data_IF_250137941035
#
_entry.id   IF_250137941035
#
_cell.length_a   1.000
_cell.length_b   1.000
_cell.length_c   1.000
_cell.angle_alpha   90.00
_cell.angle_beta   90.00
_cell.angle_gamma   90.00
#
_symmetry.space_group_name_H-M   'P 1'
#
loop_
_entity.id
_entity.type
_entity.pdbx_description
1 polymer ?
#
# COMPACT_ATOMS: atom_id res chain seq x y z
N UNK A 1 64.61 2.54 -49.39
CA UNK A 1 62.85 2.64 -49.24
C UNK A 1 62.43 1.66 -48.48
N UNK A 2 62.46 1.70 -46.95
CA UNK A 2 61.68 0.71 -46.55
C UNK A 2 60.00 1.04 -45.86
N UNK A 3 58.99 0.04 -46.10
CA UNK A 3 57.72 0.03 -46.23
C UNK A 3 57.59 0.18 -44.26
N UNK A 4 56.73 1.36 -43.86
CA UNK A 4 56.13 1.94 -42.72
C UNK A 4 55.12 0.54 -42.04
N UNK A 5 55.88 0.80 -40.80
CA UNK A 5 54.62 -0.20 -39.90
C UNK A 5 53.40 0.55 -39.67
N UNK A 6 52.43 0.29 -39.74
CA UNK A 6 51.19 0.64 -39.34
C UNK A 6 50.59 0.30 -38.07
N UNK A 7 51.20 1.42 -37.20
CA UNK A 7 50.90 1.12 -35.50
C UNK A 7 49.43 0.41 -35.32
N UNK A 8 48.85 -0.63 -34.94
CA UNK A 8 47.17 -0.75 -34.63
C UNK A 8 47.45 0.11 -32.93
N UNK A 9 45.81 0.63 -32.74
CA UNK A 9 45.50 1.62 -32.03
C UNK A 9 44.92 0.61 -30.79
N UNK A 10 46.35 0.85 -29.69
CA UNK A 10 46.12 0.14 -28.90
C UNK A 10 45.36 1.01 -27.65
N UNK A 11 44.34 1.52 -28.07
CA UNK A 11 43.63 2.64 -26.96
C UNK A 11 42.03 1.98 -27.04
N UNK A 12 41.21 1.04 -27.59
CA UNK A 12 40.01 0.89 -27.31
C UNK A 12 39.47 -0.11 -26.53
N UNK A 13 40.57 -1.07 -25.45
CA UNK A 13 40.28 -1.91 -24.62
C UNK A 13 39.81 -1.32 -23.04
N UNK A 14 40.50 -0.28 -23.04
CA UNK A 14 40.26 -0.06 -21.44
C UNK A 14 39.52 0.78 -21.62
N UNK A 15 38.73 1.45 -22.67
CA UNK A 15 38.13 2.47 -22.44
C UNK A 15 36.39 2.25 -22.18
N UNK A 16 36.65 0.68 -23.07
CA UNK A 16 35.26 -0.27 -22.94
C UNK A 16 35.28 -1.08 -21.82
N UNK A 17 36.27 -1.51 -21.34
CA UNK A 17 36.14 -1.99 -20.03
C UNK A 17 35.87 -1.00 -18.72
N UNK A 18 36.32 -0.12 -18.90
CA UNK A 18 36.06 0.88 -18.16
C UNK A 18 34.41 1.68 -17.86
N UNK A 19 33.90 1.57 -18.95
CA UNK A 19 32.36 1.85 -19.76
C UNK A 19 31.94 0.88 -19.35
N UNK A 20 32.08 -0.77 -19.77
CA UNK A 20 31.66 -1.89 -19.35
C UNK A 20 31.61 -1.53 -17.58
N UNK A 21 32.73 -1.45 -16.75
CA UNK A 21 32.90 -1.73 -15.92
C UNK A 21 31.84 -0.38 -14.94
N UNK A 22 31.68 1.08 -15.62
CA UNK A 22 31.01 1.68 -15.06
C UNK A 22 29.60 1.45 -14.93
N UNK A 23 29.23 1.25 -16.56
CA UNK A 23 27.55 0.73 -15.99
C UNK A 23 27.12 -0.56 -15.46
N UNK A 24 28.57 -1.55 -15.21
CA UNK A 24 28.32 -2.30 -13.87
C UNK A 24 28.03 -1.79 -12.28
N UNK A 25 28.25 -0.83 -12.36
CA UNK A 25 28.88 0.05 -11.15
C UNK A 25 27.40 1.16 -11.05
N UNK A 26 26.45 1.33 -12.78
CA UNK A 26 25.52 2.00 -12.27
C UNK A 26 24.41 0.96 -12.04
N UNK A 27 24.68 -0.20 -12.49
CA UNK A 27 23.92 -1.10 -11.99
C UNK A 27 23.61 -2.30 -11.15
N UNK A 28 24.97 -1.71 -10.80
CA UNK A 28 24.94 -2.25 -9.04
C UNK A 28 24.37 -1.07 -8.06
N UNK A 29 23.24 -1.70 -7.50
CA UNK A 29 22.68 -1.20 -6.24
C UNK A 29 23.14 -0.86 -5.09
N UNK A 30 23.13 0.22 -4.48
CA UNK A 30 23.68 1.16 -3.55
C UNK A 30 23.27 1.33 -2.32
N UNK A 31 21.53 0.65 -2.39
CA UNK A 31 21.03 1.25 -0.54
C UNK A 31 21.31 -0.31 -0.13
N UNK A 32 21.31 0.21 1.66
CA UNK A 32 21.69 -0.41 2.39
C UNK A 32 20.55 -1.04 3.06
N UNK A 33 20.30 -2.40 3.86
CA UNK A 33 19.36 -3.11 4.35
C UNK A 33 18.51 -1.92 5.17
N UNK A 34 19.16 -0.72 5.58
CA UNK A 34 18.11 0.48 6.27
C UNK A 34 17.65 1.00 5.19
N UNK A 35 18.37 1.21 4.22
CA UNK A 35 17.49 2.00 3.11
C UNK A 35 16.18 0.99 2.90
N UNK A 36 16.41 -0.17 2.16
CA UNK A 36 15.37 -1.58 2.11
C UNK A 36 14.56 -1.27 2.80
N UNK A 37 14.57 -1.23 4.57
CA UNK A 37 13.50 -1.00 6.06
C UNK A 37 12.74 0.10 5.41
N UNK A 38 13.34 1.30 5.22
CA UNK A 38 12.97 2.22 5.08
C UNK A 38 12.00 2.31 4.28
N UNK A 39 12.40 2.17 2.84
CA UNK A 39 11.32 2.15 1.73
C UNK A 39 10.10 1.09 1.21
N UNK A 40 10.67 -0.03 2.74
CA UNK A 40 9.58 -1.08 2.19
C UNK A 40 8.54 -0.31 3.39
N UNK A 41 9.01 -0.61 4.96
CA UNK A 41 8.04 0.91 5.74
C UNK A 41 6.93 1.74 5.14
N UNK A 42 7.70 2.49 4.32
CA UNK A 42 6.96 4.01 4.05
C UNK A 42 5.99 3.42 2.65
N UNK A 43 6.58 2.20 1.64
CA UNK A 43 5.25 2.02 0.86
C UNK A 43 4.18 1.43 1.24
N UNK A 44 4.49 0.64 2.77
CA UNK A 44 3.19 -0.08 2.94
C UNK A 44 2.74 0.81 4.00
N UNK A 45 3.21 2.03 4.87
CA UNK A 45 2.50 2.78 6.13
C UNK A 45 1.82 3.89 5.28
N UNK A 46 1.14 3.71 4.47
CA UNK A 46 0.22 5.01 3.90
C UNK A 46 -1.10 5.31 4.98
N UNK A 47 -1.69 6.18 5.19
CA UNK A 47 -2.74 6.53 6.02
C UNK A 47 -4.01 5.58 5.76
N UNK A 48 -4.05 5.10 4.60
CA UNK A 48 -5.27 4.49 3.90
C UNK A 48 -4.56 2.85 4.34
N UNK A 49 -3.46 3.02 4.45
CA UNK A 49 -3.52 1.19 4.73
C UNK A 49 -3.97 0.91 6.31
N UNK A 50 -3.79 2.00 7.62
CA UNK A 50 -3.78 1.45 8.78
C UNK A 50 -5.32 1.88 9.43
N UNK A 51 -5.43 3.53 8.92
CA UNK A 51 -6.47 3.95 9.16
C UNK A 51 -7.95 2.59 9.95
N UNK A 52 -8.11 2.35 8.66
CA UNK A 52 -9.49 1.60 8.53
C UNK A 52 -9.06 0.12 9.56
N UNK A 53 -8.09 -0.27 10.07
CA UNK A 53 -8.07 -1.05 11.17
C UNK A 53 -8.42 -1.67 11.99
N UNK A 54 -9.11 -0.79 13.18
CA UNK A 54 -10.11 -0.30 14.10
C UNK A 54 -11.45 -0.89 13.68
N UNK A 55 -11.48 -0.01 12.76
CA UNK A 55 -13.20 -0.50 11.80
C UNK A 55 -13.30 -2.03 11.59
N UNK A 56 -12.05 -2.62 11.11
CA UNK A 56 -11.85 -4.21 10.67
C UNK A 56 -12.51 -5.16 11.89
N UNK A 57 -11.98 -4.55 13.04
CA UNK A 57 -11.64 -4.88 14.11
C UNK A 57 -13.44 -4.99 14.28
N UNK A 58 -13.83 -4.22 14.54
CA UNK A 58 -15.00 -3.72 15.10
C UNK A 58 -16.10 -4.27 14.09
N UNK A 59 -15.83 -5.10 12.89
CA UNK A 59 -16.88 -5.41 12.10
C UNK A 59 -16.76 -7.06 12.10
N UNK A 60 -15.45 -7.80 12.16
CA UNK A 60 -15.01 -8.97 12.52
C UNK A 60 -14.99 -9.40 14.21
N UNK A 61 -15.53 -8.83 15.33
CA UNK A 61 -15.54 -8.55 16.40
C UNK A 61 -13.92 -9.36 16.72
N UNK A 62 -14.06 -8.87 18.19
CA UNK A 62 -12.49 -8.86 18.57
C UNK A 62 -12.11 -10.49 18.04
N UNK A 63 -11.65 -11.38 18.48
CA UNK A 63 -11.42 -12.77 18.40
C UNK A 63 -10.88 -12.95 16.89
N UNK A 64 -12.19 -12.72 16.05
CA UNK A 64 -11.78 -13.17 15.14
C UNK A 64 -10.73 -11.67 13.84
N UNK A 65 -11.27 -10.27 14.62
CA UNK A 65 -10.29 -9.29 14.53
C UNK A 65 -9.11 -9.74 14.44
N UNK A 66 -8.57 -10.10 15.77
CA UNK A 66 -6.88 -10.52 16.01
C UNK A 66 -6.49 -11.46 15.33
N UNK A 67 -7.13 -12.74 14.80
CA UNK A 67 -6.73 -13.83 14.46
C UNK A 67 -6.47 -13.56 13.21
N UNK A 68 -7.51 -12.88 12.67
CA UNK A 68 -6.87 -12.42 10.86
C UNK A 68 -6.02 -10.96 11.04
N UNK A 69 -5.57 -10.30 11.97
CA UNK A 69 -4.67 -9.32 11.68
C UNK A 69 -3.59 -10.41 11.97
N UNK A 70 -3.00 -11.03 13.05
CA UNK A 70 -2.26 -11.99 12.92
C UNK A 70 -1.72 -12.94 11.87
N UNK A 71 -2.77 -13.79 11.60
CA UNK A 71 -2.66 -14.33 10.39
C UNK A 71 -1.68 -13.61 8.78
N UNK A 72 -2.74 -12.38 8.88
CA UNK A 72 -2.50 -11.20 7.93
C UNK A 72 -1.07 -10.78 7.75
N UNK A 73 -0.32 -10.46 8.92
CA UNK A 73 0.56 -9.80 9.07
C UNK A 73 2.06 -11.30 8.80
N UNK A 74 1.49 -12.34 9.60
CA UNK A 74 2.76 -13.19 9.21
C UNK A 74 2.85 -13.85 7.78
N UNK A 75 1.43 -14.02 7.11
CA UNK A 75 1.49 -14.50 6.00
C UNK A 75 2.81 -13.78 5.22
N UNK A 76 2.19 -12.43 5.05
CA UNK A 76 2.50 -11.41 3.97
C UNK A 76 4.03 -10.93 4.69
N UNK A 77 4.36 -11.30 5.68
CA UNK A 77 5.54 -11.33 6.17
C UNK A 77 6.54 -12.36 5.66
N UNK A 78 5.97 -13.72 5.68
CA UNK A 78 6.25 -14.92 5.01
C UNK A 78 6.50 -14.77 3.51
N UNK A 79 5.74 -14.16 2.39
CA UNK A 79 5.44 -13.60 1.27
C UNK A 79 6.38 -12.71 0.72
N UNK A 80 6.58 -11.98 1.76
CA UNK A 80 7.66 -10.87 0.95
C UNK A 80 9.15 -11.74 1.76
N UNK A 81 9.61 -12.38 2.32
CA UNK A 81 10.94 -13.33 2.27
C UNK A 81 10.76 -14.11 1.08
N UNK A 82 9.30 -14.86 0.63
CA UNK A 82 9.74 -15.49 -0.37
C UNK A 82 10.38 -14.94 -1.74
N UNK A 83 9.62 -14.03 -1.99
CA UNK A 83 9.56 -13.26 -2.90
C UNK A 83 10.61 -12.49 -2.96
N UNK A 84 11.71 -11.92 -2.01
CA UNK A 84 12.69 -11.87 -1.61
C UNK A 84 14.00 -12.91 -2.14
N UNK A 85 13.39 -14.04 -1.48
CA UNK A 85 14.72 -14.91 -2.11
C UNK A 85 14.45 -15.57 -3.32
N UNK A 86 13.28 -15.30 -4.22
CA UNK A 86 13.22 -15.68 -5.64
C UNK A 86 13.59 -14.53 -6.55
N UNK A 87 13.80 -13.27 -6.35
CA UNK A 87 14.60 -12.50 -7.16
C UNK A 87 15.62 -13.05 -8.20
N UNK A 88 16.54 -14.01 -7.44
CA UNK A 88 17.61 -14.58 -8.27
C UNK A 88 16.82 -15.85 -8.84
N UNK A 89 16.16 -16.11 -9.73
CA UNK A 89 15.68 -17.12 -9.94
C UNK A 89 16.40 -17.84 -11.49
N UNK A 90 16.63 -18.80 -11.85
CA UNK A 90 17.52 -19.38 -12.86
C UNK A 90 18.37 -18.20 -13.69
N UNK A 91 19.57 -17.79 -12.40
CA UNK A 91 20.31 -17.26 -12.84
C UNK A 91 20.35 -15.60 -13.16
N UNK A 92 18.97 -15.48 -13.35
CA UNK A 92 18.62 -13.67 -14.22
C UNK A 92 18.18 -13.06 -12.59
N UNK A 93 18.52 -11.64 -12.71
CA UNK A 93 18.05 -10.87 -11.34
C UNK A 93 16.76 -10.32 -12.13
N UNK A 94 15.62 -10.50 -11.56
CA UNK A 94 14.35 -10.19 -12.37
C UNK A 94 14.11 -8.79 -11.54
N UNK A 95 14.28 -7.74 -12.15
CA UNK A 95 13.54 -6.27 -11.78
C UNK A 95 12.67 -5.76 -11.13
N UNK A 96 11.31 -6.69 -11.70
CA UNK A 96 10.39 -6.35 -11.15
C UNK A 96 9.00 -7.28 -11.05
N UNK A 97 7.98 -7.25 -9.98
CA UNK A 97 7.47 -8.53 -9.53
C UNK A 97 6.79 -9.44 -11.10
N UNK A 98 6.06 -8.76 -12.32
CA UNK A 98 5.81 -9.20 -13.27
C UNK A 98 6.53 -9.79 -14.03
N UNK A 99 7.86 -9.42 -14.30
CA UNK A 99 8.87 -10.43 -14.56
C UNK A 99 9.21 -11.44 -14.02
N UNK A 100 9.66 -11.44 -12.61
CA UNK A 100 10.32 -12.31 -11.64
C UNK A 100 8.91 -13.74 -11.93
N UNK A 101 7.52 -13.45 -11.89
CA UNK A 101 6.40 -14.10 -12.19
C UNK A 101 6.15 -14.71 -13.93
N UNK A 102 6.38 -13.89 -14.82
CA UNK A 102 6.75 -14.61 -16.06
C UNK A 102 7.91 -15.30 -15.85
N UNK A 103 8.88 -15.52 -15.59
CA UNK A 103 10.20 -16.44 -15.17
C UNK A 103 10.07 -17.76 -14.75
N UNK A 104 8.54 -17.85 -13.77
CA UNK A 104 8.33 -18.72 -12.67
C UNK A 104 6.81 -19.63 -13.80
N UNK A 105 6.20 -18.50 -13.95
CA UNK A 105 4.55 -18.82 -14.87
C UNK A 105 4.30 -18.88 -16.19
N UNK A 106 5.63 -18.42 -16.72
CA UNK A 106 5.27 -18.20 -17.84
C UNK A 106 4.39 -16.98 -18.48
N UNK A 107 4.16 -16.39 -19.41
CA UNK A 107 3.76 -15.41 -19.96
C UNK A 107 2.25 -14.99 -19.57
N UNK A 108 1.39 -16.38 -18.74
CA UNK A 108 0.30 -15.96 -18.02
C UNK A 108 0.74 -15.54 -16.60
N UNK A 109 1.97 -15.74 -16.13
CA UNK A 109 2.37 -14.80 -14.65
C UNK A 109 2.25 -13.68 -15.15
N UNK A 110 2.99 -12.82 -15.79
CA UNK A 110 3.09 -11.56 -16.49
C UNK A 110 1.92 -10.74 -16.28
N UNK A 111 0.87 -11.48 -17.14
CA UNK A 111 -0.36 -10.76 -17.12
C UNK A 111 -1.43 -10.85 -15.82
N UNK A 112 -0.84 -11.91 -14.92
CA UNK A 112 -1.72 -12.24 -13.88
C UNK A 112 -1.17 -10.64 -13.17
N UNK A 113 0.17 -10.82 -12.77
CA UNK A 113 0.75 -10.05 -11.87
C UNK A 113 0.20 -8.74 -12.18
N UNK A 114 0.63 -8.34 -13.64
CA UNK A 114 -0.36 -7.16 -14.35
C UNK A 114 -1.47 -6.28 -14.14
N UNK A 115 -2.81 -7.50 -14.41
CA UNK A 115 -3.61 -7.30 -13.79
C UNK A 115 -4.02 -6.70 -12.91
N UNK A 116 -3.41 -7.68 -11.75
CA UNK A 116 -3.91 -6.60 -10.13
C UNK A 116 -3.16 -6.29 -9.67
N UNK A 117 -1.29 -5.77 -9.79
CA UNK A 117 -0.84 -4.68 -9.75
C UNK A 117 -1.93 -3.52 -10.10
N UNK A 118 -2.31 -3.19 -11.44
CA UNK A 118 -3.92 -2.27 -11.80
C UNK A 118 -4.59 -1.78 -10.89
N UNK A 119 -5.41 -2.85 -10.64
CA UNK A 119 -6.17 -3.15 -9.59
C UNK A 119 -5.73 -2.76 -8.20
N UNK A 120 -4.77 -3.24 -7.78
CA UNK A 120 -4.12 -2.62 -6.78
C UNK A 120 -3.74 -1.14 -6.58
N UNK A 121 -3.14 -0.81 -7.61
CA UNK A 121 -2.59 0.63 -7.74
C UNK A 121 -3.88 1.65 -8.02
N UNK A 122 -4.80 1.38 -8.82
CA UNK A 122 -6.22 2.22 -8.98
C UNK A 122 -7.06 1.92 -7.51
N UNK A 123 -7.39 1.38 -6.78
CA UNK A 123 -7.96 1.22 -5.33
C UNK A 123 -7.63 1.91 -4.47
N UNK A 124 -5.99 1.72 -4.40
CA UNK A 124 -5.38 2.16 -3.43
C UNK A 124 -5.44 3.81 -3.64
N UNK A 125 -4.93 4.56 -5.11
CA UNK A 125 -5.60 6.12 -5.57
C UNK A 125 -6.36 6.36 -4.93
N UNK A 126 -7.66 5.54 -4.67
CA UNK A 126 -8.75 6.02 -4.82
C UNK A 126 -8.89 6.31 -3.31
N UNK A 127 -8.20 5.09 -2.75
CA UNK A 127 -8.99 5.28 -1.27
C UNK A 127 -7.61 6.56 -0.52
N UNK A 128 -6.56 6.48 -1.05
CA UNK A 128 -5.73 7.98 -0.65
C UNK A 128 -6.78 9.73 -0.80
N UNK A 129 -7.20 9.49 -1.95
CA UNK A 129 -7.70 10.58 -2.50
C UNK A 129 -8.83 10.71 -1.69
N UNK A 130 -9.98 9.67 -1.18
CA UNK A 130 -10.24 9.97 -0.31
C UNK A 130 -10.32 10.07 0.91
N UNK A 131 -9.37 10.03 2.08
CA UNK A 131 -8.57 9.77 2.73
C UNK A 131 -8.31 11.21 2.94
N UNK A 132 -7.63 12.06 2.30
CA UNK A 132 -7.07 13.34 2.26
C UNK A 132 -8.31 14.09 1.58
N UNK A 133 -9.05 14.32 1.04
CA UNK A 133 -10.54 15.08 1.38
C UNK A 133 -10.96 15.00 2.46
N UNK A 134 -11.30 13.59 3.09
CA UNK A 134 -11.50 13.69 4.27
C UNK A 134 -11.21 14.39 4.93
N UNK A 135 -9.20 14.42 5.26
CA UNK A 135 -8.62 15.22 6.31
C UNK A 135 -8.55 16.63 6.01
N UNK A 136 -8.64 17.10 4.65
CA UNK A 136 -8.61 18.97 4.63
C UNK A 136 -10.32 19.21 4.74
N UNK A 137 -11.40 18.21 4.79
CA UNK A 137 -12.65 18.62 4.79
C UNK A 137 -12.58 18.66 6.59
N UNK A 138 -12.00 17.84 7.24
CA UNK A 138 -11.92 17.84 9.08
C UNK A 138 -11.17 18.98 9.06
N UNK A 139 -10.27 19.53 8.33
CA UNK A 139 -9.39 20.62 8.65
C UNK A 139 -9.89 22.12 8.49
N UNK A 140 -11.12 22.14 7.35
CA UNK A 140 -11.80 23.35 7.19
C UNK A 140 -13.10 23.35 8.30
N UNK A 141 -13.69 22.46 8.60
CA UNK A 141 -14.38 22.61 9.38
C UNK A 141 -14.16 22.67 10.96
N UNK A 142 -13.15 22.69 11.54
CA UNK A 142 -12.22 23.34 12.75
C UNK A 142 -12.05 24.89 12.64
N UNK A 143 -12.27 25.33 11.08
CA UNK A 143 -11.71 26.65 11.16
C UNK A 143 -12.91 27.79 10.39
N UNK A 144 -14.24 26.75 9.98
CA UNK A 144 -15.38 27.69 9.67
C UNK A 144 -16.70 27.28 10.47
N UNK A 145 -17.36 27.86 11.25
CA UNK A 145 -18.55 27.60 11.37
C UNK A 145 -19.75 27.00 10.36
N UNK A 146 -20.49 26.41 10.97
CA UNK A 146 -22.07 25.84 10.09
C UNK A 146 -22.65 27.05 8.94
N UNK A 147 -21.97 28.41 9.25
CA UNK A 147 -23.24 29.81 9.04
C UNK A 147 -22.17 30.05 7.75
N UNK A 148 -20.83 29.62 7.32
CA UNK A 148 -20.24 30.40 6.49
C UNK A 148 -20.42 29.60 5.17
N UNK A 149 -21.65 28.42 4.65
CA UNK A 149 -21.69 28.12 3.21
C UNK A 149 -20.73 26.86 3.12
N UNK A 150 -21.09 24.94 3.97
CA UNK A 150 -20.08 24.02 3.65
C UNK A 150 -19.93 23.74 2.64
N UNK A 151 -18.79 23.70 2.70
CA UNK A 151 -17.90 23.31 1.14
C UNK A 151 -18.06 21.39 1.23
N UNK A 152 -18.38 20.51 0.91
CA UNK A 152 -18.72 19.66 0.77
C UNK A 152 -17.33 18.38 0.44
N UNK A 153 -17.65 17.64 0.61
CA UNK A 153 -16.99 16.18 0.70
C UNK A 153 -15.97 16.17 -0.62
N UNK A 154 -17.10 16.10 -1.74
CA UNK A 154 -16.34 15.85 -3.26
C UNK A 154 -15.60 17.10 -3.71
N UNK A 155 -15.79 17.76 -2.92
CA UNK A 155 -15.25 19.66 -3.20
C UNK A 155 -13.71 19.68 -2.65
N UNK A 156 -13.52 18.66 -1.63
CA UNK A 156 -11.84 18.47 -1.12
C UNK A 156 -11.18 17.55 -1.44
N UNK A 157 -12.33 16.63 -2.10
CA UNK A 157 -11.94 15.25 -2.97
C UNK A 157 -11.34 15.95 -4.43
N UNK A 158 -11.99 16.66 -4.99
CA UNK A 158 -11.57 17.33 -6.44
C UNK A 158 -10.41 18.47 -6.28
N UNK A 159 -10.28 19.28 -5.27
CA UNK A 159 -9.69 19.94 -5.02
C UNK A 159 -8.15 19.40 -4.32
N UNK A 160 -8.00 17.92 -3.53
CA UNK A 160 -6.93 17.14 -3.70
C UNK A 160 -6.41 16.69 -4.77
N UNK A 161 -7.47 16.23 -5.83
CA UNK A 161 -6.94 15.84 -6.91
C UNK A 161 -6.73 16.60 -8.03
N UNK A 162 -6.92 17.48 -8.10
CA UNK A 162 -6.51 18.76 -8.86
C UNK A 162 -5.23 19.27 -8.28
N UNK A 163 -4.57 19.30 -7.36
CA UNK A 163 -3.19 19.73 -6.89
C UNK A 163 -2.50 18.10 -6.89
N UNK A 164 -3.06 16.75 -6.85
CA UNK A 164 -2.45 15.92 -7.50
C UNK A 164 -1.91 16.10 -9.05
N UNK A 165 -2.89 16.02 -9.80
CA UNK A 165 -2.56 16.60 -11.20
C UNK A 165 -1.57 17.09 -11.58
N UNK A 166 -1.56 18.66 -10.82
CA UNK A 166 -0.85 19.62 -10.49
C UNK A 166 0.96 18.63 -11.07
N UNK A 167 1.02 18.06 -9.49
CA UNK A 167 2.01 17.50 -8.65
C UNK A 167 2.93 16.39 -9.97
N UNK A 168 2.24 15.62 -10.17
CA UNK A 168 2.23 14.44 -11.10
C UNK A 168 2.71 14.74 -12.51
N UNK A 169 2.90 16.34 -13.02
CA UNK A 169 3.05 16.77 -14.03
C UNK A 169 4.53 16.99 -13.70
N UNK A 170 4.94 17.71 -12.43
CA UNK A 170 6.39 18.00 -12.47
C UNK A 170 7.83 16.97 -13.09
N UNK A 171 8.32 17.69 -13.25
CA UNK A 171 9.86 16.50 -14.29
C UNK A 171 10.95 16.14 -13.36
N UNK A 172 10.74 16.54 -12.01
CA UNK A 172 12.15 16.43 -11.35
C UNK A 172 12.22 16.04 -9.96
N UNK A 173 12.65 14.57 -9.71
CA UNK A 173 12.46 14.28 -8.02
C UNK A 173 13.88 14.98 -7.54
N UNK A 174 15.14 15.10 -8.19
CA UNK A 174 16.34 15.28 -7.81
C UNK A 174 16.20 16.43 -6.57
N UNK A 175 15.00 17.51 -6.87
CA UNK A 175 14.84 19.07 -6.53
C UNK A 175 13.88 18.73 -5.11
N UNK A 176 13.51 17.33 -5.15
CA UNK A 176 12.25 17.01 -4.12
C UNK A 176 12.69 15.67 -3.22
N UNK A 177 14.07 15.93 -2.72
CA UNK A 177 14.06 14.88 -1.80
C UNK A 177 13.78 15.63 -0.78
N UNK A 178 14.19 16.48 -0.08
CA UNK A 178 13.43 18.16 1.02
C UNK A 178 11.55 17.11 1.09
N UNK A 179 10.76 17.06 -0.37
CA UNK A 179 9.05 16.71 -0.16
C UNK A 179 8.91 15.21 0.46
N UNK A 180 10.35 14.12 0.02
CA UNK A 180 10.34 13.22 0.45
C UNK A 180 10.75 12.60 1.93
N UNK A 181 11.34 13.70 2.04
CA UNK A 181 11.84 13.53 3.70
C UNK A 181 10.33 14.32 4.66
N UNK A 182 9.96 15.23 4.11
CA UNK A 182 8.54 16.08 4.62
C UNK A 182 7.31 15.03 4.81
N UNK A 183 7.34 13.74 3.56
CA UNK A 183 6.18 13.34 3.61
C UNK A 183 6.38 12.32 4.60
N UNK A 184 7.86 11.18 4.59
CA UNK A 184 8.11 10.63 5.26
C UNK A 184 8.01 10.67 7.02
N UNK A 185 8.01 12.05 7.47
CA UNK A 185 8.42 12.46 8.59
C UNK A 185 6.67 12.51 9.04
N UNK A 186 5.87 13.17 7.87
CA UNK A 186 4.42 13.18 8.01
C UNK A 186 4.05 11.50 8.07
N UNK A 187 4.37 10.58 7.84
CA UNK A 187 4.48 9.37 8.23
C UNK A 187 4.12 8.99 9.71
N UNK A 188 5.54 9.10 9.86
CA UNK A 188 5.72 8.70 11.45
C UNK A 188 5.10 9.91 12.49
N UNK A 189 4.53 10.81 12.15
CA UNK A 189 4.01 12.11 12.58
C UNK A 189 2.56 11.40 12.79
N UNK A 190 1.90 11.26 11.48
CA UNK A 190 0.36 10.76 11.77
C UNK A 190 0.38 9.17 12.49
N UNK A 191 1.10 8.09 12.07
CA UNK A 191 1.27 7.04 13.05
C UNK A 191 1.11 7.72 14.71
N UNK A 192 2.57 8.37 15.32
CA UNK A 192 2.21 8.62 16.54
C UNK A 192 1.11 9.49 17.14
N UNK A 193 0.82 10.23 15.93
CA UNK A 193 -0.59 11.38 16.68
C UNK A 193 -1.90 10.65 16.61
N UNK A 194 -1.99 10.00 15.12
CA UNK A 194 -3.24 8.98 15.31
C UNK A 194 -3.53 8.29 16.23
N UNK A 195 -2.58 7.15 16.89
CA UNK A 195 -2.23 6.35 18.20
C UNK A 195 -2.65 7.41 19.15
N UNK A 196 -1.88 7.67 19.55
CA UNK A 196 -1.77 8.81 21.12
C UNK A 196 -3.46 9.67 20.88
N UNK A 197 -3.63 10.34 19.92
CA UNK A 197 -4.97 10.85 20.23
C UNK A 197 -6.32 9.98 20.25
N UNK A 198 -5.91 8.15 19.66
CA UNK A 198 -6.96 7.71 20.20
C UNK A 198 -6.66 7.28 21.33
N UNK A 199 -6.02 6.82 21.99
CA UNK A 199 -5.52 6.64 23.03
C UNK A 199 -6.37 7.83 24.29
N UNK A 200 -6.15 8.45 23.81
CA UNK A 200 -6.60 9.92 24.97
C UNK A 200 -7.68 9.91 24.69
N UNK A 201 -8.07 10.13 23.64
CA UNK A 201 -9.93 10.36 23.50
C UNK A 201 -10.64 9.15 23.86
N UNK A 202 -10.03 7.73 24.16
CA UNK A 202 -10.69 6.44 24.73
C UNK A 202 -10.42 6.65 26.20
N UNK A 203 -10.01 7.39 26.80
CA UNK A 203 -9.29 7.74 27.90
C UNK A 203 -10.85 8.78 28.14
N UNK A 204 -11.20 9.77 27.77
CA UNK A 204 -12.16 10.72 27.51
C UNK A 204 -14.03 10.04 27.54
N UNK A 205 -13.79 9.38 26.82
CA UNK A 205 -15.18 8.64 26.89
C UNK A 205 -15.46 7.52 27.67
N UNK A 206 -17.06 8.06 28.32
CA UNK A 206 -17.94 7.04 29.71
C UNK A 206 -17.27 5.58 28.58
N UNK A 207 -16.64 4.93 29.69
CA UNK A 207 -16.13 3.24 29.03
C UNK A 207 -17.61 2.36 29.23
N UNK A 208 -18.76 3.19 30.28
CA UNK A 208 -20.05 2.05 29.80
C UNK A 208 -20.57 2.54 28.68
N UNK A 209 -20.55 3.76 27.56
CA UNK A 209 -21.49 3.78 26.85
C UNK A 209 -20.50 3.07 25.55
N UNK A 210 -19.31 2.75 25.73
CA UNK A 210 -18.56 2.50 24.21
C UNK A 210 -18.92 0.59 24.54
N UNK A 211 -19.80 0.48 23.18
CA UNK A 211 -20.36 -1.15 22.92
C UNK A 211 -19.32 -2.02 22.05
N UNK A 212 -19.16 -2.97 22.58
CA UNK A 212 -18.14 -4.08 21.17
C UNK A 212 -19.05 -4.93 20.61
N UNK A 213 -20.34 -5.11 20.30
CA UNK A 213 -21.30 -5.81 20.18
C UNK A 213 -21.19 -5.61 18.57
N UNK A 214 -21.70 -6.68 17.60
CA UNK A 214 -21.28 -6.55 16.42
C UNK A 214 -22.51 -6.01 15.98
N UNK A 215 -22.54 -5.15 14.99
CA UNK A 215 -23.94 -4.10 14.32
C UNK A 215 -24.52 -4.47 13.70
N UNK A 216 -26.01 -4.74 13.20
CA UNK A 216 -26.48 -5.06 12.46
C UNK A 216 -27.49 -6.09 12.34
N UNK A 217 -28.21 -6.33 11.22
CA UNK A 217 -28.72 -7.43 11.48
C UNK A 217 -28.03 -8.99 11.27
N UNK A 218 -28.23 -9.97 11.13
CA UNK A 218 -27.28 -11.37 10.85
C UNK A 218 -26.71 -10.91 9.86
N UNK A 219 -27.04 -10.95 8.59
CA UNK A 219 -26.73 -10.73 7.14
C UNK A 219 -25.86 -9.18 7.28
N UNK A 220 -26.27 -8.69 7.59
CA UNK A 220 -25.02 -7.58 7.68
C UNK A 220 -24.10 -7.60 8.59
N UNK A 221 -23.89 -8.79 9.89
CA UNK A 221 -22.73 -8.54 10.58
C UNK A 221 -22.21 -9.59 9.53
N UNK A 222 -22.30 -10.79 8.56
CA UNK A 222 -21.36 -11.75 7.80
C UNK A 222 -20.95 -10.53 6.94
N UNK A 223 -21.76 -10.05 6.06
CA UNK A 223 -20.86 -8.94 5.02
C UNK A 223 -19.88 -8.06 5.40
N UNK A 224 -20.47 -7.48 6.72
CA UNK A 224 -19.19 -6.68 7.50
C UNK A 224 -17.91 -7.14 7.40
N UNK A 225 -18.23 -8.89 8.37
CA UNK A 225 -17.17 -9.25 8.35
C UNK A 225 -16.39 -9.65 7.49
N UNK A 226 -17.03 -10.27 6.07
CA UNK A 226 -16.31 -10.26 4.94
C UNK A 226 -15.41 -9.02 4.19
N UNK A 227 -16.31 -7.61 4.14
CA UNK A 227 -15.42 -6.48 4.06
C UNK A 227 -14.15 -6.26 4.78
N UNK A 228 -14.21 -6.51 5.77
CA UNK A 228 -13.30 -6.18 7.12
C UNK A 228 -11.82 -6.89 6.74
N UNK A 229 -12.22 -8.62 6.08
CA UNK A 229 -10.90 -9.12 5.53
C UNK A 229 -10.13 -9.03 4.54
N UNK A 230 -11.16 -8.37 3.31
CA UNK A 230 -10.36 -7.05 2.49
C UNK A 230 -9.84 -6.13 2.97
N UNK A 231 -10.30 -5.22 4.00
CA UNK A 231 -9.80 -4.03 4.95
C UNK A 231 -8.42 -4.50 5.27
N UNK A 232 -8.11 -5.84 6.06
CA UNK A 232 -6.81 -6.33 6.66
C UNK A 232 -5.69 -6.92 5.69
N UNK A 233 -6.20 -7.10 4.47
CA UNK A 233 -5.57 -7.60 2.93
C UNK A 233 -4.79 -6.27 2.38
N UNK A 234 -5.58 -5.29 2.55
CA UNK A 234 -5.06 -3.93 1.93
C UNK A 234 -4.28 -3.55 3.11
N UNK A 235 -4.05 -3.30 4.12
CA UNK A 235 -3.31 -3.16 5.55
C UNK A 235 -2.11 -3.15 5.08
N UNK A 236 -1.69 -4.58 4.25
CA UNK A 236 -0.26 -5.55 3.80
C UNK A 236 -0.05 -5.36 3.01
N UNK A 237 -0.53 -4.93 1.86
CA UNK A 237 -0.15 -4.88 0.83
C UNK A 237 1.43 -4.20 0.20
N UNK A 238 2.04 -4.77 -0.64
CA UNK A 238 3.47 -4.46 -1.13
C UNK A 238 3.41 -5.19 -2.47
N UNK A 239 2.79 -4.28 -3.39
CA UNK A 239 3.06 -4.60 -4.60
C UNK A 239 4.72 -3.97 -5.71
N UNK A 240 5.55 -3.61 -4.67
CA UNK A 240 6.85 -2.63 -5.41
C UNK A 240 7.95 -3.50 -4.76
N UNK A 241 7.80 -4.74 -3.76
CA UNK A 241 9.09 -5.52 -3.26
C UNK A 241 9.97 -5.90 -4.16
N UNK A 242 9.77 -6.32 -5.24
CA UNK A 242 11.08 -6.95 -6.18
C UNK A 242 11.94 -5.34 -6.81
N UNK A 243 10.74 -4.19 -7.03
CA UNK A 243 11.45 -3.34 -7.41
C UNK A 243 12.43 -1.96 -6.31
N UNK A 244 12.24 -2.32 -5.21
CA UNK A 244 12.88 -2.23 -3.95
C UNK A 244 14.27 -2.97 -4.22
N UNK A 245 13.97 -4.07 -4.24
CA UNK A 245 14.91 -4.90 -4.13
C UNK A 245 16.05 -4.64 -5.03
N UNK A 246 16.00 -4.49 -6.56
CA UNK A 246 16.79 -3.86 -7.51
C UNK A 246 17.60 -2.82 -6.71
N UNK A 247 17.06 -1.80 -6.06
CA UNK A 247 18.39 -1.14 -5.82
C UNK A 247 19.28 -0.97 -4.37
N UNK A 248 19.02 -2.11 -4.17
CA UNK A 248 19.84 -2.71 -2.81
C UNK A 248 21.36 -3.21 -3.10
N UNK A 249 22.06 -3.20 -2.46
CA UNK A 249 23.59 -3.76 -2.42
C UNK A 249 23.65 -5.15 -2.26
N UNK A 250 24.77 -5.27 -3.12
CA UNK A 250 24.95 -7.12 -2.44
C UNK A 250 25.73 -7.36 -0.71
N UNK A 251 25.08 -8.33 0.19
CA UNK A 251 24.05 -9.50 -0.82
C UNK A 251 22.79 -9.15 -0.55
N UNK A 252 22.62 -8.93 -1.91
CA UNK A 252 20.99 -8.36 -1.85
C UNK A 252 19.97 -8.91 -1.04
N UNK A 253 19.64 -10.83 -0.87
CA UNK A 253 18.68 -11.45 -0.35
C UNK A 253 18.88 -11.13 1.74
N UNK A 254 20.15 -11.22 1.99
CA UNK A 254 20.39 -10.97 3.52
C UNK A 254 20.22 -9.50 3.83
N UNK A 255 20.04 -8.58 2.90
CA UNK A 255 19.97 -7.48 3.00
C UNK A 255 18.44 -6.62 3.40
N UNK A 256 17.91 -8.02 2.15
CA UNK A 256 16.34 -7.81 2.27
C UNK A 256 15.64 -8.22 2.85
N UNK A 257 16.38 -9.83 3.57
CA UNK A 257 15.69 -10.09 4.86
C UNK A 257 15.52 -9.06 6.22
N UNK A 258 16.74 -8.63 6.52
CA UNK A 258 16.93 -7.58 7.28
C UNK A 258 15.60 -6.23 7.29
N UNK A 259 16.05 -5.74 5.89
CA UNK A 259 15.33 -5.02 6.02
C UNK A 259 13.38 -5.19 5.70
N UNK A 260 13.07 -5.76 4.98
CA UNK A 260 11.52 -6.80 5.19
C UNK A 260 11.01 -6.88 6.55
N UNK A 261 11.60 -7.80 7.60
CA UNK A 261 11.77 -7.70 8.79
C UNK A 261 11.82 -6.95 10.26
N UNK A 262 12.49 -5.78 9.69
CA UNK A 262 12.84 -4.18 10.55
C UNK A 262 11.31 -3.44 10.03
N UNK A 263 11.30 -3.62 8.75
CA UNK A 263 9.93 -2.92 8.02
C UNK A 263 8.60 -3.20 8.66
N UNK A 264 8.48 -4.99 9.00
CA UNK A 264 7.47 -5.59 9.77
C UNK A 264 7.33 -5.31 10.99
N UNK A 265 8.11 -5.11 11.94
CA UNK A 265 8.53 -4.83 13.24
C UNK A 265 8.03 -3.24 13.25
N UNK A 266 7.97 -2.22 12.43
CA UNK A 266 7.95 -1.03 12.64
C UNK A 266 6.40 -0.97 12.15
N UNK A 267 5.73 -2.16 11.25
CA UNK A 267 4.46 -1.74 10.99
C UNK A 267 3.68 -2.46 12.29
N UNK A 268 3.90 -3.38 12.26
CA UNK A 268 3.22 -3.95 13.42
C UNK A 268 3.07 -3.30 14.80
N UNK A 269 4.39 -2.47 15.07
CA UNK A 269 4.13 -1.34 16.39
C UNK A 269 3.60 -0.72 16.12
N UNK A 270 2.82 -0.21 14.85
CA UNK A 270 2.38 1.33 14.48
C UNK A 270 0.72 0.67 14.32
N UNK A 271 0.37 -0.44 13.69
CA UNK A 271 -0.92 -0.53 13.03
C UNK A 271 -1.45 -1.69 14.21
N UNK A 272 -0.79 -2.06 14.97
CA UNK A 272 -1.65 -3.18 15.91
C UNK A 272 -2.29 -2.37 16.71
N UNK A 273 -0.60 -1.36 17.09
CA UNK A 273 -1.28 -0.29 18.70
C UNK A 273 -2.97 0.48 17.52
N UNK A 274 -2.73 0.97 16.35
CA UNK A 274 -3.82 1.88 16.54
C UNK A 274 -5.18 1.26 16.08
N UNK A 275 -4.82 -0.54 15.52
CA UNK A 275 -5.67 -1.44 15.72
C UNK A 275 -6.56 -1.31 16.88
N UNK A 276 -5.82 -1.58 17.87
CA UNK A 276 -5.94 -2.78 19.10
C UNK A 276 -6.82 -1.10 20.00
N UNK A 277 -5.77 -0.11 19.74
CA UNK A 277 -6.19 1.23 20.66
C UNK A 277 -7.18 2.01 19.94
N UNK A 278 -7.70 1.39 18.66
CA UNK A 278 -9.03 2.34 17.82
C UNK A 278 -10.33 1.74 18.62
N UNK A 279 -9.79 0.04 18.67
CA UNK A 279 -11.70 -0.57 19.00
C UNK A 279 -11.51 -0.44 20.29
N UNK A 280 -10.83 -0.63 21.00
CA UNK A 280 -10.90 -0.38 22.44
C UNK A 280 -11.48 1.30 22.48
N UNK A 281 -11.16 2.11 22.11
CA UNK A 281 -11.44 3.36 22.13
C UNK A 281 -13.03 3.85 21.94
N UNK A 282 -13.15 3.37 20.20
CA UNK A 282 -14.90 3.68 19.77
C UNK A 282 -15.58 2.47 19.94
N UNK A 283 -15.18 1.26 20.08
CA UNK A 283 -16.13 0.15 19.51
C UNK A 283 -16.59 -0.24 18.82
N UNK A 284 -18.23 -0.38 18.64
CA UNK A 284 -18.54 -0.22 17.53
C UNK A 284 -18.93 0.57 16.36
N UNK A 285 -18.69 1.71 16.99
CA UNK A 285 -18.83 2.87 16.30
C UNK A 285 -17.99 3.92 15.62
N UNK A 286 -16.65 3.23 15.93
CA UNK A 286 -15.43 3.48 15.31
C UNK A 286 -15.61 3.52 13.75
N UNK A 287 -15.24 4.56 13.07
CA UNK A 287 -15.37 5.14 11.90
C UNK A 287 -14.54 4.44 10.67
N UNK A 288 -14.89 4.21 9.65
CA UNK A 288 -14.46 3.49 8.51
C UNK A 288 -12.91 4.35 8.12
N UNK A 289 -12.91 5.76 8.51
CA UNK A 289 -11.64 6.50 8.57
C UNK A 289 -11.55 6.68 9.76
N UNK A 290 -10.34 6.44 10.78
CA UNK A 290 -10.24 6.42 12.09
C UNK A 290 -10.11 7.57 12.82
N UNK A 291 -9.83 8.56 11.81
CA UNK A 291 -9.61 10.14 12.11
C UNK A 291 -11.12 10.82 12.50
N UNK A 292 -11.70 9.89 11.66
CA UNK A 292 -13.37 11.07 11.59
C UNK A 292 -13.43 10.16 12.80
N UNK A 293 -13.32 9.12 13.93
CA UNK A 293 -13.99 8.86 15.14
C UNK A 293 -13.18 9.62 16.17
N UNK A 294 -12.03 10.84 15.65
CA UNK A 294 -11.68 11.30 16.50
C UNK A 294 -12.80 12.82 17.03
N UNK A 295 -12.59 13.09 18.49
CA UNK A 295 -13.39 14.20 18.85
C UNK A 295 -12.75 15.00 20.34
N UNK A 296 -11.44 14.89 20.88
CA UNK A 296 -10.73 15.49 21.16
C UNK A 296 -9.43 15.32 21.66
N UNK A 297 -8.40 15.70 21.84
CA UNK A 297 -8.58 17.39 21.64
C UNK A 297 -8.56 18.01 20.00
N UNK A 298 -9.05 18.95 19.92
CA UNK A 298 -9.07 19.52 18.58
C UNK A 298 -7.62 19.73 17.43
N UNK A 299 -6.78 20.66 18.01
CA UNK A 299 -5.61 20.91 17.67
C UNK A 299 -4.24 19.70 17.12
N UNK A 300 -5.20 18.01 18.12
CA UNK A 300 -4.10 16.93 17.36
C UNK A 300 -4.93 16.19 16.32
N UNK A 301 -6.08 17.02 16.68
CA UNK A 301 -6.91 16.02 15.04
C UNK A 301 -6.50 16.73 14.23
N UNK A 302 -6.51 18.02 14.22
CA UNK A 302 -6.01 18.97 12.67
C UNK A 302 -4.49 18.51 12.41
N UNK A 303 -3.86 18.30 13.28
CA UNK A 303 -2.13 17.84 13.32
C UNK A 303 -2.26 16.92 12.38
N UNK A 304 -3.46 15.66 12.92
CA UNK A 304 -3.44 14.11 12.34
C UNK A 304 -3.55 14.08 10.99
N UNK A 305 -4.69 15.01 10.67
CA UNK A 305 -5.13 15.22 9.40
C UNK A 305 -3.84 15.94 8.37
N UNK A 306 -3.41 16.98 9.00
CA UNK A 306 -2.34 17.41 7.71
C UNK A 306 -1.16 16.76 7.81
N UNK A 307 -0.79 15.95 9.19
CA UNK A 307 -0.23 14.86 8.40
C UNK A 307 -0.52 13.68 7.40
N UNK A 308 -1.80 13.44 7.25
CA UNK A 308 -2.62 12.43 6.17
C UNK A 308 -2.73 13.23 5.01
N UNK A 309 -2.64 14.30 4.79
CA UNK A 309 -2.61 14.87 3.59
C UNK A 309 -1.29 15.05 2.85
N UNK A 310 -0.44 15.47 3.82
CA UNK A 310 1.09 15.82 3.52
C UNK A 310 1.48 14.49 2.96
N UNK A 311 1.39 13.43 3.54
CA UNK A 311 2.29 11.89 3.35
C UNK A 311 1.54 11.37 2.06
N UNK A 312 0.02 11.70 2.02
CA UNK A 312 -0.69 10.91 1.04
C UNK A 312 -0.08 11.89 -0.47
N UNK A 313 0.38 13.13 -0.63
CA UNK A 313 0.58 13.83 -1.30
C UNK A 313 2.46 13.44 -2.32
N UNK A 314 2.93 12.66 -1.49
CA UNK A 314 4.02 12.00 -1.38
C UNK A 314 4.17 10.83 -2.78
N UNK A 315 3.11 10.11 -2.53
CA UNK A 315 2.92 8.86 -3.32
C UNK A 315 2.73 9.39 -4.86
N UNK A 316 2.68 10.27 -5.13
CA UNK A 316 2.46 10.37 -6.64
C UNK A 316 3.29 10.73 -7.40
N UNK A 317 4.73 11.72 -6.44
CA UNK A 317 5.45 11.68 -7.04
C UNK A 317 6.94 10.99 -7.80
N UNK A 318 5.65 9.39 -7.30
CA UNK A 318 6.71 8.29 -7.89
C UNK A 318 6.21 7.50 -9.42
N UNK A 319 5.31 8.51 -9.94
CA UNK A 319 4.49 8.00 -11.62
C UNK A 319 5.75 8.68 -12.39
N UNK A 320 7.03 8.35 -12.47
CA UNK A 320 8.09 8.46 -13.24
C UNK A 320 8.72 7.90 -13.76
N UNK A 321 8.56 7.92 -15.40
CA UNK A 321 9.71 7.00 -16.67
C UNK A 321 10.08 8.33 -17.06
N UNK A 322 11.52 8.27 -17.23
CA UNK A 322 12.74 9.12 -17.84
C UNK A 322 12.03 8.79 -19.64
N UNK A 323 11.36 9.71 -19.91
CA UNK A 323 11.29 9.53 -21.76
C UNK A 323 12.13 10.68 -22.39
N UNK A 324 12.82 10.02 -23.47
CA UNK A 324 13.69 11.23 -24.03
C UNK A 324 12.81 11.90 -24.82
N UNK A 325 11.53 11.54 -25.39
CA UNK A 325 11.10 11.67 -26.39
C UNK A 325 9.67 13.01 -26.50
N UNK A 326 9.62 14.10 -27.14
CA UNK A 326 8.65 14.71 -27.06
C UNK A 326 7.29 14.54 -27.06
N UNK A 327 7.05 13.20 -27.97
CA UNK A 327 5.95 12.57 -28.45
C UNK A 327 5.46 11.75 -27.22
N UNK A 328 6.67 11.14 -26.36
CA UNK A 328 6.60 9.93 -25.30
C UNK A 328 6.23 11.02 -24.10
N UNK A 329 6.81 12.20 -23.83
CA UNK A 329 6.06 13.06 -23.19
C UNK A 329 4.91 13.05 -23.16
N UNK A 330 4.55 14.12 -24.35
CA UNK A 330 3.41 14.24 -24.78
C UNK A 330 1.75 13.17 -24.28
N UNK A 331 1.87 11.33 -24.91
CA UNK A 331 1.26 10.75 -24.49
C UNK A 331 1.16 10.36 -23.10
N UNK A 332 2.70 10.54 -22.18
CA UNK A 332 2.42 10.06 -20.58
C UNK A 332 1.70 11.49 -20.10
N UNK A 333 1.74 12.80 -20.36
CA UNK A 333 1.10 13.59 -19.78
C UNK A 333 -0.53 13.77 -19.96
N UNK A 334 -1.13 13.25 -21.04
CA UNK A 334 -2.25 12.70 -21.46
C UNK A 334 -3.03 11.79 -20.84
N UNK A 335 -2.34 10.31 -20.99
CA UNK A 335 -2.69 9.29 -20.26
C UNK A 335 -2.55 9.18 -18.40
N UNK A 336 -1.38 10.04 -17.49
CA UNK A 336 -1.55 10.49 -16.84
C UNK A 336 -2.74 11.30 -16.03
N UNK A 337 -2.73 12.34 -17.02
CA UNK A 337 -3.79 13.31 -16.51
C UNK A 337 -5.30 12.74 -16.89
N UNK A 338 -5.37 11.63 -18.03
CA UNK A 338 -7.09 11.38 -17.80
C UNK A 338 -6.88 10.19 -16.72
N UNK A 339 -5.75 9.35 -16.55
CA UNK A 339 -5.95 8.98 -15.40
C UNK A 339 -6.41 9.28 -14.20
N UNK A 340 -5.57 10.34 -13.73
CA UNK A 340 -6.27 11.26 -12.32
C UNK A 340 -7.32 11.96 -12.51
N UNK A 341 -7.79 12.24 -13.47
CA UNK A 341 -9.46 12.72 -13.38
C UNK A 341 -10.04 11.65 -13.41
N UNK A 342 -10.02 10.23 -14.25
CA UNK A 342 -11.33 9.19 -14.16
C UNK A 342 -10.97 9.03 -12.41
N UNK A 343 -9.48 8.73 -11.83
CA UNK A 343 -9.83 8.70 -10.24
C UNK A 343 -10.38 9.48 -9.24
N UNK A 344 -10.18 10.95 -9.48
CA UNK A 344 -10.59 11.69 -8.68
C UNK A 344 -12.36 12.02 -8.89
N UNK A 345 -12.76 11.64 -10.34
CA UNK A 345 -14.47 11.82 -10.55
C UNK A 345 -14.61 10.46 -9.87
N UNK A 346 -14.14 8.97 -9.67
CA UNK A 346 -14.70 7.76 -8.74
C UNK A 346 -14.52 8.28 -7.27
N UNK A 347 -13.68 8.91 -7.00
CA UNK A 347 -13.35 8.97 -5.22
C UNK A 347 -14.41 10.12 -5.30
N UNK A 348 -14.53 11.59 -5.95
CA UNK A 348 -15.69 11.99 -5.59
C UNK A 348 -17.16 11.72 -5.62
N UNK A 349 -17.31 10.68 -6.63
CA UNK A 349 -18.74 10.58 -6.94
C UNK A 349 -19.03 9.15 -6.15
N UNK A 350 -17.62 8.54 -5.20
CA UNK A 350 -18.74 7.51 -4.11
C UNK A 350 -17.59 7.50 -2.93
N UNK A 351 -17.41 8.49 -2.17
CA UNK A 351 -16.42 8.60 -1.37
C UNK A 351 -16.53 7.28 0.01
N UNK A 352 -16.42 6.15 -0.39
CA UNK A 352 -16.96 5.32 0.46
C UNK A 352 -15.36 4.50 0.97
N UNK A 353 -14.96 5.68 1.78
CA UNK A 353 -12.96 4.53 1.65
C UNK A 353 -13.12 3.48 2.38
N UNK A 354 -14.01 3.13 3.20
CA UNK A 354 -13.73 1.50 3.58
C UNK A 354 -13.72 0.53 2.96
N UNK A 355 -14.97 0.45 1.69
CA UNK A 355 -15.32 -0.37 0.74
C UNK A 355 -14.33 -0.18 -0.11
N UNK A 356 -14.05 0.80 -0.57
CA UNK A 356 -12.59 0.92 -1.78
C UNK A 356 -11.40 0.26 -0.94
N UNK A 357 -10.81 0.15 -0.08
CA UNK A 357 -9.93 -0.10 0.88
C UNK A 357 -9.90 -1.74 0.85
N UNK A 358 -11.28 -2.20 1.29
CA UNK A 358 -11.97 -3.76 1.01
C UNK A 358 -11.81 -4.00 -0.10
N UNK A 359 -11.92 -3.34 -1.08
CA UNK A 359 -12.12 -4.14 -2.75
C UNK A 359 -10.93 -4.04 -3.09
N UNK A 360 -9.69 -3.17 -3.23
CA UNK A 360 -8.70 -3.53 -3.52
C UNK A 360 -7.99 -4.36 -2.81
N UNK A 361 -7.94 -4.47 -1.26
CA UNK A 361 -7.34 -5.55 -0.47
C UNK A 361 -7.87 -6.51 -1.35
N UNK A 362 -9.11 -7.00 -1.16
CA UNK A 362 -9.65 -8.16 -2.20
C UNK A 362 -9.22 -8.95 -3.22
N UNK A 363 -9.52 -7.96 -4.09
CA UNK A 363 -8.63 -7.96 -5.88
C UNK A 363 -7.95 -7.99 -6.27
N UNK A 364 -6.98 -6.62 -5.39
CA UNK A 364 -5.54 -6.42 -5.89
C UNK A 364 -4.95 -7.14 -4.88
N UNK A 365 -4.55 -7.11 -3.53
CA UNK A 365 -3.66 -7.41 -3.15
C UNK A 365 -3.92 -8.80 -2.21
N UNK A 366 -4.81 -9.71 -2.22
CA UNK A 366 -4.76 -10.79 -1.91
C UNK A 366 -4.67 -11.92 -2.69
N UNK A 367 -4.27 -11.45 -4.44
CA UNK A 367 -3.93 -12.08 -5.00
C UNK A 367 -2.17 -12.51 -5.36
N UNK A 368 -1.95 -11.00 -4.87
CA UNK A 368 -1.08 -10.84 -5.22
C UNK A 368 0.28 -10.67 -3.98
N UNK A 369 -0.17 -10.66 -3.08
CA UNK A 369 0.30 -10.77 -1.50
C UNK A 369 0.47 -12.09 -0.52
N UNK A 370 -0.52 -12.98 -1.07
CA UNK A 370 -0.90 -13.52 -0.20
C UNK A 370 -0.78 -15.07 -1.27
N UNK A 371 -1.46 -15.48 -2.04
CA UNK A 371 -1.55 -16.05 -3.11
C UNK A 371 0.14 -16.47 -3.71
N UNK A 372 -0.09 -15.55 -4.79
CA UNK A 372 0.90 -15.66 -5.80
C UNK A 372 2.19 -16.37 -5.22
N UNK A 373 3.00 -15.42 -4.23
CA UNK A 373 3.63 -16.05 -3.66
C UNK A 373 4.10 -17.14 -2.84
N UNK A 374 2.84 -17.88 -2.49
CA UNK A 374 2.58 -19.19 -1.78
C UNK A 374 2.79 -19.97 -2.88
N UNK A 375 2.20 -19.87 -4.08
CA UNK A 375 2.57 -20.57 -5.19
C UNK A 375 3.67 -20.47 -5.91
N UNK A 376 4.13 -19.55 -6.16
CA UNK A 376 5.54 -19.10 -6.15
C UNK A 376 6.99 -20.22 -5.68
N UNK A 377 6.52 -20.13 -4.21
CA UNK A 377 7.17 -21.06 -3.01
C UNK A 377 6.84 -22.58 -3.73
N UNK A 378 5.35 -22.79 -3.68
CA UNK A 378 5.80 -24.32 -4.45
C UNK A 378 6.42 -24.86 -5.45
N UNK A 379 6.30 -23.90 -6.37
CA UNK A 379 6.79 -24.30 -7.91
C UNK A 379 8.50 -23.75 -7.97
N UNK A 380 8.79 -22.59 -7.21
CA UNK A 380 10.41 -22.38 -7.26
C UNK A 380 11.04 -22.32 -5.97
N UNK A 381 10.26 -22.69 -5.15
CA UNK A 381 11.27 -22.67 -3.54
C UNK A 381 11.73 -23.65 -3.34
N UNK A 382 12.67 -23.49 -2.25
CA UNK A 382 13.59 -24.67 -1.73
C UNK A 382 12.77 -25.42 -0.58
N UNK A 383 12.46 -26.42 -0.79
CA UNK A 383 12.02 -27.02 0.09
C UNK A 383 12.91 -28.33 0.86
N UNK A 384 12.43 -28.79 2.27
CA UNK A 384 13.28 -30.04 3.02
C UNK A 384 13.91 -30.53 2.30
N UNK A 385 14.60 -31.37 2.64
CA UNK A 385 15.19 -32.49 2.31
C UNK A 385 14.40 -33.98 3.08
N UNK A 386 14.36 -33.51 4.39
CA UNK A 386 13.35 -34.21 5.16
C UNK A 386 11.74 -34.48 4.35
N UNK A 387 11.60 -36.00 4.00
CA UNK A 387 10.48 -36.43 3.52
C UNK A 387 9.13 -35.34 4.75
N UNK A 388 9.14 -35.97 5.50
CA UNK A 388 7.75 -35.26 6.60
C UNK A 388 7.66 -34.24 7.07
N UNK A 389 8.45 -33.21 6.96
CA UNK A 389 8.77 -31.70 6.82
C UNK A 389 8.48 -31.03 5.77
N UNK A 390 8.98 -31.85 4.65
CA UNK A 390 8.83 -31.62 3.17
C UNK A 390 7.44 -31.61 2.67
N UNK A 391 6.40 -32.40 2.82
CA UNK A 391 5.00 -32.68 3.19
C UNK A 391 4.65 -31.75 4.27
N UNK A 392 4.55 -31.83 5.09
CA UNK A 392 4.01 -30.50 6.06
C UNK A 392 4.18 -29.07 5.81
N UNK A 393 5.34 -28.46 5.09
CA UNK A 393 5.86 -27.26 4.52
C UNK A 393 4.79 -27.05 3.10
N UNK A 394 4.54 -28.28 2.48
CA UNK A 394 3.50 -28.30 0.99
C UNK A 394 2.43 -27.68 1.76
N UNK A 395 1.63 -29.01 2.43
CA UNK A 395 0.22 -28.81 3.23
C UNK A 395 0.45 -27.77 3.59
N UNK A 396 0.85 -26.84 4.68
CA UNK A 396 0.89 -25.64 4.83
C UNK A 396 0.94 -24.44 4.06
N UNK A 397 1.55 -24.33 2.98
CA UNK A 397 1.63 -23.57 1.80
C UNK A 397 0.40 -23.51 0.95
N UNK A 398 -0.02 -24.94 0.74
CA UNK A 398 -1.08 -25.26 0.18
C UNK A 398 -2.88 -24.18 0.90
N UNK A 399 -2.25 -25.11 1.86
CA UNK A 399 -3.48 -24.18 2.83
C UNK A 399 -3.91 -22.65 2.69
N UNK A 400 -2.64 -22.16 3.06
CA UNK A 400 -2.04 -20.24 2.69
C UNK A 400 -3.32 -19.86 1.37
N UNK A 401 -2.62 -21.04 0.21
CA UNK A 401 -3.53 -20.13 -0.88
C UNK A 401 -4.75 -20.86 -1.59
N UNK A 402 -5.40 -21.98 -0.76
CA UNK A 402 -6.36 -22.28 -0.32
C UNK A 402 -7.43 -21.38 0.49
N UNK A 403 -7.24 -21.01 1.72
CA UNK A 403 -7.47 -19.54 2.44
C UNK A 403 -8.07 -18.99 1.91
N UNK A 404 -6.66 -18.20 1.71
CA UNK A 404 -6.64 -16.65 0.89
C UNK A 404 -7.55 -16.61 -0.20
N UNK A 405 -7.35 -17.27 -1.40
CA UNK A 405 -8.22 -17.66 -2.50
C UNK A 405 -9.81 -17.35 -1.97
N UNK A 406 -10.07 -18.15 -0.64
CA UNK A 406 -11.74 -17.49 -0.48
C UNK A 406 -11.91 -16.67 0.11
N UNK A 407 -10.70 -16.18 1.10
CA UNK A 407 -11.00 -14.76 2.06
C UNK A 407 -11.17 -13.60 0.55
N UNK A 408 -9.89 -13.60 -0.32
CA UNK A 408 -10.39 -12.52 -1.67
C UNK A 408 -11.61 -12.83 -1.89
N UNK A 409 -12.26 -13.99 -2.13
CA UNK A 409 -13.52 -13.82 -2.86
C UNK A 409 -14.55 -13.52 -1.87
N UNK A 410 -14.72 -14.13 -0.72
CA UNK A 410 -15.72 -13.78 0.25
C UNK A 410 -15.39 -11.70 0.75
N UNK A 411 -14.17 -12.10 0.75
CA UNK A 411 -14.24 -10.24 0.68
C UNK A 411 -14.34 -9.35 -0.43
N UNK A 412 -14.18 -9.58 -1.78
CA UNK A 412 -15.04 -8.81 -2.55
C UNK A 412 -16.64 -9.22 -3.02
N UNK A 413 -17.00 -10.22 -2.76
CA UNK A 413 -18.65 -10.17 -2.08
C UNK A 413 -19.14 -8.93 -1.31
N UNK A 414 -18.45 -8.97 0.09
CA UNK A 414 -18.55 -7.98 1.03
C UNK A 414 -18.38 -6.51 0.76
N UNK A 415 -17.54 -6.23 -0.10
CA UNK A 415 -17.05 -5.09 -0.15
C UNK A 415 -18.03 -4.64 -1.53
N UNK A 416 -18.75 -5.59 -2.83
CA UNK A 416 -19.58 -5.28 -3.89
C UNK A 416 -20.82 -4.94 -2.87
N UNK A 417 -21.04 -5.76 -2.54
CA UNK A 417 -22.54 -5.87 -1.39
C UNK A 417 -22.57 -4.49 -0.75
N UNK A 418 -21.78 -3.78 0.11
CA UNK A 418 -21.98 -2.93 0.75
C UNK A 418 -21.36 -1.47 0.04
N UNK A 419 -20.73 -1.43 -1.07
CA UNK A 419 -21.08 -0.58 -2.30
C UNK A 419 -22.14 -0.19 -2.31
N UNK A 420 -23.15 -1.68 -3.09
CA UNK A 420 -24.46 -1.75 -3.25
C UNK A 420 -25.32 -0.97 -2.49
N UNK A 421 -24.92 -1.16 -1.56
CA UNK A 421 -25.96 -0.53 -0.21
C UNK A 421 -25.57 0.88 0.13
N UNK A 422 -24.22 1.32 0.02
CA UNK A 422 -24.05 2.79 0.30
C UNK A 422 -24.31 3.62 -1.24
N UNK A 423 -24.20 3.09 -2.21
CA UNK A 423 -25.13 3.97 -3.36
C UNK A 423 -26.56 4.05 -3.19
N UNK A 424 -27.04 3.10 -3.07
CA UNK A 424 -28.47 3.06 -2.52
C UNK A 424 -28.89 4.42 -1.61
N UNK A 425 -28.13 5.02 -0.57
CA UNK A 425 -28.64 5.12 0.53
C UNK A 425 -27.92 6.67 -0.16
N UNK A 426 -27.07 6.76 -0.89
CA UNK A 426 -25.80 8.14 -1.09
C UNK A 426 -26.57 8.93 -2.11
N UNK A 427 -27.09 10.13 -1.82
CA UNK A 427 -27.22 11.21 -2.71
C UNK A 427 -25.81 11.84 -3.42
N UNK A 428 -25.61 11.57 -5.02
CA UNK A 428 -24.08 12.43 -5.59
C UNK A 428 -24.36 13.63 -4.99
N UNK A 429 -23.11 14.03 -4.70
CA UNK A 429 -22.75 15.44 -4.44
C UNK A 429 -23.49 16.22 -3.03
N UNK A 430 -24.10 15.41 -2.88
CA UNK A 430 -24.63 15.65 -1.03
C UNK A 430 -23.44 15.34 0.03
N UNK A 431 -23.76 16.07 0.82
CA UNK A 431 -22.77 15.79 2.28
C UNK A 431 -23.32 14.06 2.85
N UNK A 432 -22.67 13.91 3.77
CA UNK A 432 -22.67 12.90 4.66
C UNK A 432 -22.72 13.10 6.18
#
# INVERSE_FOLDING_TARGET
MSPARVGAPEGGGADVEKAAAETARMERGRGTWRHAAFHVATTIATPAAYAPLPFALASLGWPLGVCSLVIGTLVTWCSSLVVASLWQWNGDKHTSYRLLAKSIFGPWGYWYVSFFQQVASVGNNIAIQIAAGSSLKAVYKHYHTADDGAMTLQQFIILFGAFELLLSQLPDIHSLRWVNAVCTASTIGFAGTAIGVTIYDGHRIDRKEVDHSLQGSTASKIFRAFNALGTIAFSFGDAMLPEIQSSVREPVRMNMYKGVSTAYSIIVMSYWTLAFSGYWAFGSEVQPYILSSLTVPRWTIVMANLFAVIQITGCYQRIQAKDTGYKARLWRLMYTSAYMVVITLISAAMPFFGDFVSICGAVGFTPLDFVLPALAFLKAGKLPENPGLRSAVKAITSAVVILFSIVGALACIGAVRAIALDVKTYKFFHDM
#
